data_IF_396526499326
#
_entry.id   IF_396526499326
#
_cell.length_a   1.000
_cell.length_b   1.000
_cell.length_c   1.000
_cell.angle_alpha   90.00
_cell.angle_beta   90.00
_cell.angle_gamma   90.00
#
_symmetry.space_group_name_H-M   'P 1'
#
loop_
_entity.id
_entity.type
_entity.pdbx_description
1 polymer ?
#
# COMPACT_ATOMS: atom_id res chain seq x y z
N UNK A 1 -20.26 -3.43 9.95
CA UNK A 1 -21.12 -4.25 9.81
C UNK A 1 -21.50 -4.37 8.15
N UNK A 2 -21.04 -5.54 7.46
CA UNK A 2 -21.47 -5.68 6.30
C UNK A 2 -23.20 -5.45 5.60
N UNK A 3 -23.13 -4.50 4.70
CA UNK A 3 -24.58 -3.52 3.94
C UNK A 3 -25.23 -5.60 3.85
N UNK A 4 -26.16 -5.91 4.26
CA UNK A 4 -26.96 -6.19 3.73
C UNK A 4 -28.15 -5.72 2.69
N UNK A 5 -28.00 -6.72 1.33
CA UNK A 5 -28.88 -6.24 -0.09
C UNK A 5 -30.01 -5.33 0.17
N UNK A 6 -30.89 -5.85 1.20
CA UNK A 6 -32.25 -5.40 2.05
C UNK A 6 -32.17 -3.69 1.98
N UNK A 7 -31.25 -3.46 3.02
CA UNK A 7 -30.93 -2.00 3.55
C UNK A 7 -30.26 -1.04 2.69
N UNK A 8 -29.74 -1.84 1.69
CA UNK A 8 -29.02 -1.48 0.30
C UNK A 8 -30.91 -0.78 -0.96
N UNK A 9 -31.15 -1.63 -0.43
CA UNK A 9 -33.18 -1.79 -1.47
C UNK A 9 -33.71 -1.21 -0.73
N UNK A 10 -33.77 -1.09 0.83
CA UNK A 10 -34.94 0.30 1.06
C UNK A 10 -34.30 1.83 0.90
N UNK A 11 -33.29 2.08 0.54
CA UNK A 11 -32.35 3.34 0.23
C UNK A 11 -32.58 3.64 -1.29
N UNK A 12 -32.80 2.43 -2.37
CA UNK A 12 -33.19 2.83 -3.68
C UNK A 12 -34.21 2.90 -4.06
N UNK A 13 -34.00 3.87 -5.13
CA UNK A 13 -35.07 4.59 -5.86
C UNK A 13 -36.51 3.95 -6.21
N UNK A 14 -36.08 2.82 -6.22
CA UNK A 14 -37.10 1.51 -6.31
C UNK A 14 -38.30 1.80 -7.82
N UNK A 15 -37.64 2.61 -8.83
CA UNK A 15 -37.78 2.65 -10.26
C UNK A 15 -37.75 1.24 -10.92
N UNK A 16 -37.21 0.33 -10.78
CA UNK A 16 -36.81 -0.84 -11.76
C UNK A 16 -36.50 -0.84 -13.53
N UNK A 17 -36.01 0.34 -13.29
CA UNK A 17 -35.73 0.93 -14.92
C UNK A 17 -34.72 0.29 -15.32
N UNK A 18 -34.08 -0.53 -15.34
CA UNK A 18 -33.07 -1.62 -15.44
C UNK A 18 -31.89 -1.03 -16.36
N UNK A 19 -31.70 0.34 -16.40
CA UNK A 19 -30.54 1.26 -16.93
C UNK A 19 -29.17 0.56 -15.87
N UNK A 20 -29.18 0.39 -15.05
CA UNK A 20 -28.11 -0.12 -14.49
C UNK A 20 -27.78 -1.95 -14.70
N UNK A 21 -28.65 -2.38 -16.22
CA UNK A 21 -27.89 -3.21 -16.62
C UNK A 21 -28.50 -4.22 -15.59
N UNK A 22 -29.55 -3.91 -14.61
CA UNK A 22 -30.30 -5.53 -13.39
C UNK A 22 -31.48 -5.11 -13.58
N UNK A 23 -31.93 -6.62 -13.66
CA UNK A 23 -34.03 -6.68 -13.72
C UNK A 23 -34.24 -5.96 -12.86
N UNK A 24 -34.21 -5.58 -11.89
CA UNK A 24 -34.86 -4.99 -11.01
C UNK A 24 -33.94 -4.21 -10.03
N UNK A 25 -34.84 -3.54 -8.71
CA UNK A 25 -33.47 -2.49 -8.02
C UNK A 25 -33.79 -3.93 -6.87
N UNK A 26 -34.03 -4.52 -6.67
CA UNK A 26 -34.10 -5.66 -5.73
C UNK A 26 -32.13 -6.59 -6.26
N UNK A 27 -32.70 -6.86 -7.06
CA UNK A 27 -31.68 -7.68 -7.85
C UNK A 27 -30.38 -6.99 -7.93
N UNK A 28 -30.62 -5.76 -8.28
CA UNK A 28 -28.98 -4.80 -8.43
C UNK A 28 -28.66 -4.74 -6.58
N UNK A 29 -29.20 -4.63 -5.74
CA UNK A 29 -29.04 -4.29 -4.65
C UNK A 29 -28.44 -5.54 -3.61
N UNK A 30 -28.97 -6.69 -3.91
CA UNK A 30 -27.98 -7.84 -3.69
C UNK A 30 -26.91 -7.65 -4.31
N UNK A 31 -26.09 -7.77 -5.87
CA UNK A 31 -25.38 -7.39 -6.69
C UNK A 31 -24.50 -6.43 -5.57
N UNK A 32 -24.62 -5.11 -5.08
CA UNK A 32 -23.88 -3.98 -4.97
C UNK A 32 -23.54 -5.03 -3.44
N UNK A 33 -24.66 -5.26 -2.87
CA UNK A 33 -23.86 -6.23 -1.54
C UNK A 33 -23.01 -7.14 -1.59
N UNK A 34 -23.21 -8.22 -2.77
CA UNK A 34 -22.07 -9.03 -3.12
C UNK A 34 -20.72 -8.29 -3.62
N UNK A 35 -20.34 -6.82 -4.05
CA UNK A 35 -19.51 -6.35 -4.67
C UNK A 35 -19.46 -6.58 -6.21
N UNK A 36 -20.16 -7.03 -6.55
CA UNK A 36 -20.55 -7.42 -8.00
C UNK A 36 -20.85 -6.22 -9.20
N UNK A 37 -21.12 -5.19 -8.32
CA UNK A 37 -21.86 -3.90 -9.56
C UNK A 37 -21.25 -2.90 -8.67
N UNK A 38 -20.97 -2.20 -8.91
CA UNK A 38 -20.90 -0.39 -8.18
C UNK A 38 -22.12 0.10 -7.62
N UNK A 39 -22.33 0.52 -6.92
CA UNK A 39 -23.53 1.29 -6.74
C UNK A 39 -23.85 2.88 -7.30
N UNK A 40 -22.60 3.12 -7.90
CA UNK A 40 -22.53 4.68 -8.72
C UNK A 40 -23.39 4.26 -10.22
N UNK A 41 -23.27 2.64 -10.50
CA UNK A 41 -24.06 2.53 -11.62
C UNK A 41 -25.82 2.60 -11.77
N UNK A 42 -26.06 3.12 -11.06
CA UNK A 42 -27.50 3.49 -10.63
C UNK A 42 -27.36 5.04 -10.69
N UNK A 43 -28.12 5.42 -12.20
CA UNK A 43 -27.82 7.16 -11.83
C UNK A 43 -29.34 7.82 -11.19
N UNK A 44 -30.19 7.23 -10.40
CA UNK A 44 -31.75 7.69 -9.69
C UNK A 44 -31.11 7.36 -8.14
N UNK A 45 -30.11 7.14 -7.46
CA UNK A 45 -29.68 7.09 -5.85
C UNK A 45 -29.68 8.74 -6.14
N UNK A 46 -30.13 8.92 -4.44
CA UNK A 46 -30.00 10.48 -3.94
C UNK A 46 -28.64 10.93 -3.56
N UNK A 47 -28.05 11.82 -3.89
CA UNK A 47 -26.69 12.09 -3.09
C UNK A 47 -26.23 11.47 -1.94
N UNK A 48 -27.34 11.62 -0.95
CA UNK A 48 -26.89 12.05 0.43
C UNK A 48 -27.00 10.01 0.60
N UNK A 49 -27.72 9.32 -0.31
CA UNK A 49 -27.85 7.29 0.08
C UNK A 49 -26.54 7.01 -0.70
N UNK A 50 -26.50 7.90 -1.70
CA UNK A 50 -24.87 7.43 -2.51
C UNK A 50 -23.90 7.30 -1.60
N UNK A 51 -23.85 9.01 -1.21
CA UNK A 51 -22.19 8.93 0.25
C UNK A 51 -22.23 8.08 1.25
N UNK A 52 -23.85 7.60 1.56
CA UNK A 52 -23.48 6.61 2.53
C UNK A 52 -23.48 5.47 2.36
N UNK A 53 -24.12 4.85 1.11
CA UNK A 53 -24.23 3.41 1.11
C UNK A 53 -22.49 2.97 0.38
N UNK A 54 -21.79 4.46 -0.47
CA UNK A 54 -20.93 4.02 -1.16
C UNK A 54 -19.98 3.87 -0.13
N UNK A 55 -19.57 4.09 0.57
CA UNK A 55 -18.87 4.50 2.07
C UNK A 55 -19.27 2.97 2.54
N UNK A 56 -20.05 2.44 2.56
CA UNK A 56 -20.66 1.09 3.43
C UNK A 56 -20.19 0.30 2.48
N UNK A 57 -19.98 0.34 1.00
CA UNK A 57 -19.87 -0.60 0.30
C UNK A 57 -18.57 -0.97 -0.84
N UNK A 58 -17.69 0.02 0.07
CA UNK A 58 -16.54 0.04 -0.55
C UNK A 58 -15.70 -1.30 0.08
N UNK A 59 -15.06 -2.45 -0.59
CA UNK A 59 -14.11 -2.82 -0.53
C UNK A 59 -14.03 -2.99 0.89
N UNK A 60 -13.76 -4.40 1.38
CA UNK A 60 -12.88 -4.14 3.26
C UNK A 60 -11.00 -3.75 2.78
N UNK A 61 -10.40 -4.53 1.46
CA UNK A 61 -9.36 -4.05 1.20
C UNK A 61 -9.07 -2.93 0.21
N UNK A 62 -8.91 -1.64 0.32
CA UNK A 62 -8.54 -0.74 -0.73
C UNK A 62 -7.28 -1.25 -1.81
N UNK A 63 -7.53 -0.96 -2.35
CA UNK A 63 -6.67 -0.56 -4.27
C UNK A 63 -5.66 0.08 -4.34
N UNK A 64 -4.51 0.25 -4.14
CA UNK A 64 -3.37 1.44 -4.10
C UNK A 64 -2.50 1.11 -5.34
N UNK A 65 -2.48 2.37 -5.82
CA UNK A 65 -1.77 2.19 -7.71
C UNK A 65 -0.57 3.07 -7.28
N UNK A 66 0.57 2.57 -7.33
CA UNK A 66 1.75 3.11 -7.13
C UNK A 66 3.02 2.61 -8.97
N UNK A 67 3.68 3.95 -9.41
CA UNK A 67 4.59 3.85 -10.70
C UNK A 67 3.66 4.54 -11.53
N UNK A 68 4.08 4.96 -12.90
CA UNK A 68 3.93 4.97 -13.90
C UNK A 68 3.99 4.51 -15.08
N UNK A 69 3.47 4.67 -15.86
CA UNK A 69 3.34 3.86 -17.73
C UNK A 69 3.56 2.82 -17.41
N UNK A 70 4.45 2.29 -17.89
CA UNK A 70 4.54 0.62 -18.00
C UNK A 70 4.69 -0.43 -16.32
N UNK A 71 5.41 0.72 -15.97
CA UNK A 71 5.84 0.19 -14.32
C UNK A 71 4.76 0.13 -13.19
N UNK A 72 3.51 0.84 -14.02
CA UNK A 72 2.48 1.36 -12.93
C UNK A 72 2.34 -0.50 -12.42
N UNK A 73 1.69 -0.45 -11.21
CA UNK A 73 1.49 -1.79 -10.33
C UNK A 73 -0.01 -1.04 -9.50
N UNK A 74 -0.59 -2.22 -9.19
CA UNK A 74 -2.23 -2.60 -8.44
C UNK A 74 -1.26 -2.97 -6.74
N UNK A 75 -1.37 -2.05 -5.72
CA UNK A 75 -1.00 -3.07 -4.40
C UNK A 75 -2.43 -3.15 -3.52
N UNK A 76 -2.91 -4.21 -3.08
CA UNK A 76 -3.92 -4.30 -2.08
C UNK A 76 -5.20 -5.04 -3.18
N UNK A 77 -5.99 -4.95 -2.16
CA UNK A 77 -7.53 -5.64 -2.80
C UNK A 77 -7.58 -7.17 -2.47
N UNK A 78 -7.02 -7.27 -1.85
CA UNK A 78 -6.94 -8.89 -1.46
C UNK A 78 -8.35 -9.27 0.01
N UNK A 79 -9.76 -9.49 -0.91
CA UNK A 79 -11.09 -9.82 -0.10
C UNK A 79 -10.93 -11.03 0.46
N UNK A 80 -9.87 -11.99 0.65
CA UNK A 80 -10.34 -13.18 1.33
C UNK A 80 -9.07 -13.00 2.17
N UNK A 81 -9.51 -13.88 3.58
CA UNK A 81 -8.68 -14.39 4.69
C UNK A 81 -7.79 -15.50 4.81
N UNK A 82 -8.75 -16.65 3.90
CA UNK A 82 -7.38 -17.81 3.74
C UNK A 82 -7.25 -17.76 2.35
N UNK A 83 -6.13 -18.59 1.86
CA UNK A 83 -5.54 -18.88 0.45
C UNK A 83 -6.60 -19.95 0.30
N UNK A 84 -7.17 -20.85 0.91
CA UNK A 84 -8.38 -21.69 0.40
C UNK A 84 -9.19 -21.54 -0.15
N UNK A 85 -9.45 -20.32 0.48
CA UNK A 85 -11.22 -19.71 -0.02
C UNK A 85 -10.67 -19.22 -1.68
N UNK A 86 -9.74 -18.33 -1.95
CA UNK A 86 -10.02 -18.25 -3.57
C UNK A 86 -8.54 -17.96 -3.55
N UNK A 87 -7.81 -17.84 -4.76
CA UNK A 87 -6.75 -17.55 -5.34
C UNK A 87 -6.41 -16.25 -4.97
N UNK A 88 -5.15 -15.89 -4.14
CA UNK A 88 -4.36 -13.96 -4.14
C UNK A 88 -4.63 -13.15 -5.72
N UNK A 89 -5.26 -12.15 -5.79
CA UNK A 89 -4.68 -11.62 -6.64
C UNK A 89 -3.68 -10.77 -7.10
N UNK A 90 -3.17 -10.32 -6.17
CA UNK A 90 -1.89 -9.64 -5.69
C UNK A 90 -1.07 -10.41 -5.10
N UNK A 91 0.30 -10.40 -5.85
CA UNK A 91 1.09 -11.01 -5.01
C UNK A 91 2.52 -10.18 -4.70
N UNK A 92 3.29 -10.85 -3.57
CA UNK A 92 3.63 -10.14 -2.53
C UNK A 92 5.26 -8.99 -3.44
N UNK A 93 5.26 -7.83 -3.39
CA UNK A 93 5.95 -7.45 -4.17
C UNK A 93 7.45 -7.22 -3.12
N UNK A 94 8.51 -7.19 -4.27
CA UNK A 94 9.95 -7.38 -3.51
C UNK A 94 10.46 -5.27 -4.16
N UNK A 95 11.40 -4.91 -2.70
CA UNK A 95 12.12 -4.10 -2.84
C UNK A 95 13.55 -4.14 -2.29
N UNK A 96 14.55 -3.65 -3.04
CA UNK A 96 15.95 -3.61 -2.87
C UNK A 96 16.19 -2.34 -2.10
N UNK A 97 16.92 -2.49 -0.48
CA UNK A 97 17.13 -1.07 -0.22
C UNK A 97 18.32 -0.54 -0.31
N UNK A 98 18.63 0.76 -0.36
CA UNK A 98 19.68 1.59 -0.36
C UNK A 98 19.40 2.37 0.83
N UNK A 99 20.87 3.11 1.32
CA UNK A 99 20.55 3.96 2.19
C UNK A 99 21.61 4.75 2.26
N UNK A 100 21.32 6.16 2.82
CA UNK A 100 22.54 7.10 2.71
C UNK A 100 23.84 6.54 3.26
N UNK A 101 23.44 5.93 4.31
CA UNK A 101 24.49 5.03 5.82
C UNK A 101 25.50 4.16 4.87
N UNK A 102 25.79 3.92 3.25
CA UNK A 102 26.43 2.84 2.53
C UNK A 102 27.16 3.76 1.76
N UNK A 103 28.28 2.86 1.37
CA UNK A 103 29.56 3.51 0.70
C UNK A 103 28.99 3.30 -0.70
N UNK A 104 29.84 4.70 -1.69
CA UNK A 104 29.39 4.38 -3.16
C UNK A 104 29.74 3.31 -4.02
N UNK A 105 30.34 2.58 -3.90
CA UNK A 105 30.74 1.30 -4.05
C UNK A 105 29.79 -0.06 -3.89
N UNK A 106 29.33 0.30 -2.58
CA UNK A 106 28.36 -0.65 -2.05
C UNK A 106 27.07 -0.27 -3.00
N UNK A 107 26.57 1.01 -3.48
CA UNK A 107 25.44 1.81 -3.37
C UNK A 107 25.46 0.78 -5.47
N UNK A 108 26.47 1.54 -6.07
CA UNK A 108 26.81 1.21 -7.18
C UNK A 108 26.97 -0.79 -7.59
N UNK A 109 27.40 -1.72 -6.70
CA UNK A 109 26.71 -2.75 -6.95
C UNK A 109 25.61 -3.26 -6.85
N UNK A 110 25.06 -2.27 -5.93
CA UNK A 110 23.40 -3.13 -5.34
C UNK A 110 22.56 -2.49 -6.36
N UNK A 111 23.12 -1.48 -7.42
CA UNK A 111 22.11 -0.65 -8.36
C UNK A 111 22.33 -1.45 -9.90
N UNK A 112 23.78 -2.04 -10.28
CA UNK A 112 23.89 -3.48 -10.72
C UNK A 112 23.23 -4.68 -10.59
N UNK A 113 22.78 -5.06 -10.00
CA UNK A 113 22.41 -6.03 -9.15
C UNK A 113 20.71 -5.85 -9.89
N UNK A 114 20.61 -4.94 -8.73
CA UNK A 114 19.31 -4.85 -9.28
C UNK A 114 18.91 -4.79 -11.06
N UNK A 115 19.89 -3.92 -11.62
CA UNK A 115 19.60 -4.26 -13.23
C UNK A 115 19.61 -6.21 -13.81
N UNK A 116 20.81 -6.59 -13.45
CA UNK A 116 20.97 -8.10 -13.49
C UNK A 116 19.82 -8.99 -13.37
N UNK A 117 19.21 -8.69 -12.26
CA UNK A 117 18.20 -9.74 -11.54
C UNK A 117 16.52 -9.43 -12.55
N UNK A 118 16.60 -9.64 -13.71
CA UNK A 118 15.47 -9.39 -14.64
C UNK A 118 16.32 -10.42 -15.71
N UNK A 119 15.22 -11.61 -15.34
CA UNK A 119 15.21 -13.34 -15.97
C UNK A 119 14.00 -13.69 -16.09
N UNK A 120 13.36 -15.10 -17.13
CA UNK A 120 12.41 -15.59 -17.04
C UNK A 120 12.36 -17.11 -16.20
N UNK A 121 11.71 -17.55 -15.15
CA UNK A 121 11.74 -18.74 -15.10
C UNK A 121 10.00 -19.43 -14.78
N UNK A 122 10.50 -20.92 -15.12
CA UNK A 122 8.34 -21.27 -15.42
C UNK A 122 7.40 -19.97 -15.49
N UNK A 123 7.99 -19.27 -17.20
CA UNK A 123 7.12 -18.94 -17.79
C UNK A 123 6.46 -17.70 -17.05
N UNK A 124 7.49 -16.94 -15.95
CA UNK A 124 7.24 -15.87 -15.53
C UNK A 124 8.68 -15.01 -15.44
N UNK A 125 8.09 -13.48 -15.39
CA UNK A 125 9.38 -12.67 -15.21
C UNK A 125 9.95 -12.46 -13.30
N UNK A 126 10.83 -13.14 -13.41
CA UNK A 126 11.67 -12.60 -11.80
C UNK A 126 12.36 -11.39 -12.28
N UNK A 127 12.41 -10.20 -11.44
CA UNK A 127 12.92 -8.66 -10.89
C UNK A 127 12.79 -8.21 -9.97
N UNK A 128 13.55 -7.84 -9.63
CA UNK A 128 13.57 -6.56 -7.99
C UNK A 128 12.18 -5.25 -9.21
N UNK A 129 11.15 -4.95 -8.34
CA UNK A 129 9.92 -4.70 -8.67
C UNK A 129 10.02 -3.32 -8.01
N UNK A 130 10.81 -2.77 -7.20
CA UNK A 130 10.83 -1.75 -6.24
C UNK A 130 12.28 -1.32 -5.51
N UNK A 131 12.53 0.14 -5.21
CA UNK A 131 13.92 0.29 -4.98
C UNK A 131 13.43 0.89 -3.22
N UNK A 132 14.12 0.53 -2.15
CA UNK A 132 13.50 1.15 -0.76
C UNK A 132 14.91 2.16 -0.69
N UNK A 133 14.39 3.37 -0.84
CA UNK A 133 15.84 4.57 -0.43
C UNK A 133 15.63 4.75 1.09
N UNK A 134 16.36 4.35 1.81
CA UNK A 134 16.31 5.00 3.24
C UNK A 134 16.94 6.04 3.73
N UNK A 135 16.55 7.18 4.00
CA UNK A 135 17.35 8.50 4.40
C UNK A 135 17.76 8.10 5.93
N UNK A 136 19.07 8.63 6.31
CA UNK A 136 19.81 8.41 7.60
C UNK A 136 20.28 9.66 8.06
N UNK A 137 20.26 10.48 8.85
CA UNK A 137 20.79 11.77 9.54
C UNK A 137 22.57 11.50 9.40
N UNK A 138 22.73 10.52 9.76
CA UNK A 138 24.28 10.43 9.69
C UNK A 138 24.71 9.53 8.68
N UNK A 139 24.11 10.23 7.46
CA UNK A 139 24.33 9.44 6.22
C UNK A 139 25.32 9.79 5.30
N UNK A 140 26.70 8.93 5.04
CA UNK A 140 27.62 9.60 4.14
C UNK A 140 27.54 10.09 2.80
N UNK A 141 26.02 9.95 2.73
CA UNK A 141 25.89 10.13 1.05
C UNK A 141 24.62 11.14 1.00
N UNK A 142 24.29 11.65 -0.35
CA UNK A 142 23.46 12.68 -0.29
C UNK A 142 22.23 12.32 -0.45
N UNK A 143 21.27 12.46 -0.15
CA UNK A 143 19.80 11.55 0.02
C UNK A 143 19.36 12.23 -1.48
N UNK A 144 19.09 13.06 -1.87
CA UNK A 144 18.69 13.64 -2.89
C UNK A 144 20.00 12.54 -4.69
N UNK A 145 20.82 12.86 -4.42
CA UNK A 145 21.80 12.35 -5.27
C UNK A 145 20.96 10.74 -5.66
N UNK A 146 21.28 10.36 -4.28
CA UNK A 146 20.88 9.04 -4.08
C UNK A 146 19.46 8.24 -4.73
N UNK A 147 18.44 9.30 -4.50
CA UNK A 147 17.46 8.84 -4.95
C UNK A 147 17.00 9.15 -6.62
N UNK A 148 18.33 10.02 -7.37
CA UNK A 148 18.23 10.25 -8.69
C UNK A 148 18.84 8.77 -8.97
N UNK A 149 20.02 8.41 -8.50
CA UNK A 149 20.62 7.09 -8.88
C UNK A 149 19.88 6.08 -8.75
N UNK A 150 19.09 5.88 -8.20
CA UNK A 150 17.93 5.09 -7.62
C UNK A 150 16.51 4.93 -9.08
N UNK A 151 16.51 6.29 -9.37
CA UNK A 151 15.29 6.23 -10.82
C UNK A 151 15.91 6.47 -11.88
N UNK A 152 17.11 5.98 -12.43
CA UNK A 152 17.69 5.61 -13.27
C UNK A 152 17.38 4.06 -13.65
N UNK A 153 17.39 3.49 -12.31
CA UNK A 153 17.00 1.74 -12.34
C UNK A 153 15.74 1.79 -13.31
N UNK A 154 14.64 2.66 -13.70
CA UNK A 154 13.32 2.74 -13.82
C UNK A 154 12.32 1.88 -13.02
N UNK A 155 12.29 1.54 -11.89
CA UNK A 155 11.99 0.82 -10.55
C UNK A 155 10.80 1.22 -10.17
N UNK A 156 9.92 1.06 -9.59
CA UNK A 156 9.29 2.11 -8.52
C UNK A 156 9.73 2.36 -7.12
N UNK A 157 9.95 3.71 -6.80
CA UNK A 157 10.75 4.25 -5.53
C UNK A 157 9.98 4.27 -4.57
N UNK A 158 10.59 3.63 -3.05
CA UNK A 158 9.99 3.94 -1.94
C UNK A 158 10.50 4.65 -1.20
N UNK A 159 10.67 5.72 -1.34
CA UNK A 159 11.52 7.11 0.15
C UNK A 159 11.06 6.70 1.53
N UNK A 160 11.96 6.28 1.85
CA UNK A 160 11.99 6.01 3.47
C UNK A 160 12.70 7.62 4.38
N UNK A 161 12.29 8.25 4.56
CA UNK A 161 12.50 9.36 4.95
C UNK A 161 11.68 9.74 5.89
N UNK A 162 11.42 10.74 7.21
CA UNK A 162 10.50 11.23 8.26
C UNK A 162 10.31 12.84 8.20
N UNK A 163 11.96 13.16 7.32
CA UNK A 163 11.90 14.64 7.58
C UNK A 163 11.09 14.90 5.80
N UNK A 164 9.92 16.20 6.25
CA UNK A 164 9.25 16.61 5.43
C UNK A 164 10.16 17.64 4.10
N UNK A 165 11.09 18.56 4.73
CA UNK A 165 11.72 18.85 3.92
C UNK A 165 12.82 18.40 2.85
N UNK A 166 13.54 16.92 3.13
CA UNK A 166 14.42 16.12 2.58
C UNK A 166 13.57 15.56 1.47
N UNK A 167 12.57 14.86 1.96
CA UNK A 167 11.51 14.30 1.45
C UNK A 167 10.74 14.94 0.46
N UNK A 168 10.66 16.65 0.39
CA UNK A 168 10.14 17.12 -0.36
C UNK A 168 11.02 17.10 -1.42
N UNK A 169 12.52 17.52 -1.29
CA UNK A 169 13.72 17.81 -2.22
C UNK A 169 13.81 16.48 -3.08
N UNK A 170 13.59 15.12 -2.45
CA UNK A 170 13.68 14.33 -3.00
C UNK A 170 12.32 14.07 -4.40
N UNK A 171 11.50 14.09 -4.01
CA UNK A 171 10.07 13.62 -4.42
C UNK A 171 10.20 14.56 -6.06
N UNK A 172 10.73 16.09 -5.96
CA UNK A 172 10.79 16.76 -6.72
C UNK A 172 11.65 16.48 -8.27
N UNK A 173 12.70 15.40 -7.71
CA UNK A 173 13.46 14.11 -8.90
C UNK A 173 12.42 13.34 -8.99
N UNK A 174 11.55 12.60 -8.20
CA UNK A 174 11.28 11.30 -8.91
C UNK A 174 10.06 11.20 -8.66
N UNK A 175 8.69 12.37 -8.20
CA UNK A 175 7.55 12.47 -8.51
C UNK A 175 6.84 11.80 -9.54
N UNK A 176 7.39 11.93 -10.79
CA UNK A 176 6.60 11.42 -11.92
C UNK A 176 7.06 9.94 -12.26
N UNK A 177 7.69 9.52 -11.70
CA UNK A 177 7.10 7.80 -11.27
C UNK A 177 6.13 7.63 -10.15
N UNK A 178 5.51 8.54 -9.86
CA UNK A 178 4.61 7.73 -8.72
C UNK A 178 5.16 6.98 -7.74
N UNK A 179 6.34 7.70 -6.52
CA UNK A 179 6.50 6.74 -5.74
C UNK A 179 5.79 6.52 -4.12
N UNK A 180 6.37 5.64 -3.31
CA UNK A 180 5.67 5.60 -2.15
C UNK A 180 6.87 6.50 -1.55
N UNK A 181 6.33 7.30 -0.84
CA UNK A 181 6.40 8.27 0.24
C UNK A 181 6.36 7.81 2.37
N UNK A 182 7.49 6.60 2.23
CA UNK A 182 7.28 6.29 3.75
C UNK A 182 8.33 6.62 4.59
N UNK A 183 7.11 7.44 5.44
CA UNK A 183 7.72 8.14 6.53
C UNK A 183 6.54 9.06 7.24
N UNK A 184 5.87 8.89 6.96
CA UNK A 184 4.71 9.24 8.15
C UNK A 184 4.22 8.81 9.62
N UNK A 185 4.16 9.17 10.53
CA UNK A 185 4.02 9.08 12.35
C UNK A 185 3.16 10.10 12.72
N UNK A 186 2.76 9.32 14.18
CA UNK A 186 1.77 10.53 15.05
C UNK A 186 2.24 11.79 15.27
N UNK A 187 4.02 12.01 14.79
CA UNK A 187 4.36 13.38 14.94
C UNK A 187 4.33 13.88 13.87
N UNK A 188 4.25 13.71 12.67
CA UNK A 188 4.78 14.36 11.22
C UNK A 188 3.57 14.29 10.15
N UNK A 189 2.42 13.51 10.56
CA UNK A 189 1.19 13.11 9.58
C UNK A 189 0.81 14.57 9.11
N UNK A 190 0.74 15.42 9.72
CA UNK A 190 -0.35 16.63 8.73
C UNK A 190 0.72 17.14 7.50
N UNK A 191 2.08 17.59 7.91
CA UNK A 191 2.93 17.67 7.09
C UNK A 191 3.84 17.00 6.30
N UNK A 192 3.61 15.75 6.61
CA UNK A 192 4.10 14.88 5.38
C UNK A 192 3.00 14.01 4.42
N UNK A 193 1.83 14.19 4.92
CA UNK A 193 0.50 14.62 3.71
C UNK A 193 0.38 15.68 3.54
N UNK A 194 1.03 16.75 3.78
CA UNK A 194 0.85 18.05 2.88
C UNK A 194 1.92 17.65 1.78
N UNK A 195 3.16 17.46 1.85
CA UNK A 195 3.63 16.89 1.19
C UNK A 195 3.38 15.71 -0.19
N UNK A 196 3.12 14.84 0.23
CA UNK A 196 2.41 13.71 -0.02
C UNK A 196 1.39 13.82 -1.11
N UNK A 197 0.38 14.32 -0.35
CA UNK A 197 -0.88 15.48 -1.78
C UNK A 197 -0.63 16.28 -2.62
N UNK A 198 0.39 17.04 -2.08
CA UNK A 198 1.01 18.49 -3.33
C UNK A 198 2.15 18.03 -4.56
N UNK A 199 2.81 16.19 -3.88
CA UNK A 199 3.57 15.53 -5.11
C UNK A 199 2.31 14.87 -5.80
N UNK A 200 1.55 14.29 -5.40
CA UNK A 200 -0.09 13.05 -6.01
C UNK A 200 0.63 11.76 -5.69
N UNK A 201 1.73 11.84 -4.56
CA UNK A 201 2.28 10.10 -4.35
C UNK A 201 1.53 9.93 -3.24
N UNK A 202 1.25 8.09 -3.03
CA UNK A 202 1.13 7.36 -2.15
C UNK A 202 1.85 7.48 -0.78
N UNK A 203 1.01 7.69 0.39
CA UNK A 203 1.90 8.24 1.45
C UNK A 203 2.00 6.66 2.69
N UNK A 204 3.45 6.33 3.32
CA UNK A 204 3.55 5.43 4.02
C UNK A 204 2.90 6.08 5.30
N UNK A 205 3.03 5.02 6.04
CA UNK A 205 1.88 5.16 7.57
C UNK A 205 2.60 4.15 8.44
N UNK A 206 3.24 4.67 9.69
CA UNK A 206 3.63 3.90 10.56
C UNK A 206 4.19 4.44 12.05
N UNK A 207 4.15 3.24 12.61
CA UNK A 207 3.79 3.72 14.08
C UNK A 207 4.62 2.48 15.00
N UNK A 208 4.18 3.19 16.40
CA UNK A 208 5.25 2.18 17.44
C UNK A 208 4.20 1.33 17.64
N UNK A 209 2.59 0.86 17.90
CA UNK A 209 2.16 -0.42 17.56
C UNK A 209 0.75 0.02 16.77
N UNK A 210 0.08 -1.24 16.35
CA UNK A 210 -1.02 -1.00 15.91
C UNK A 210 -2.52 0.03 15.99
N UNK A 211 -2.53 0.59 17.26
CA UNK A 211 -3.53 1.67 17.85
C UNK A 211 -3.08 2.91 17.39
N UNK A 212 -1.21 3.09 17.35
CA UNK A 212 -1.11 4.63 17.02
C UNK A 212 -1.16 4.41 15.56
N UNK A 213 -0.95 3.43 14.58
CA UNK A 213 -0.78 3.26 13.22
C UNK A 213 -2.37 3.11 12.73
N UNK A 214 -3.67 2.60 13.82
CA UNK A 214 -5.29 3.13 13.29
C UNK A 214 -5.45 4.91 13.71
N UNK A 215 -4.83 4.94 14.70
CA UNK A 215 -5.80 6.56 15.13
C UNK A 215 -5.12 7.65 14.18
N UNK A 216 -3.76 7.32 13.60
CA UNK A 216 -3.11 7.75 12.23
C UNK A 216 -3.89 7.93 10.89
N UNK A 217 -3.77 7.05 10.65
CA UNK A 217 -4.45 6.73 9.19
C UNK A 217 -6.13 7.25 9.46
N UNK A 218 -6.28 7.17 10.46
CA UNK A 218 -8.10 7.96 10.53
C UNK A 218 -7.75 9.59 10.59
N UNK A 219 -6.89 9.98 11.22
CA UNK A 219 -6.95 11.50 10.59
C UNK A 219 -6.58 11.75 9.28
N UNK A 220 -5.45 11.00 8.71
CA UNK A 220 -5.97 11.22 7.18
C UNK A 220 -6.05 10.65 6.54
N UNK A 221 -7.51 9.80 6.93
CA UNK A 221 -8.82 10.12 6.23
C UNK A 221 -9.72 11.30 6.47
N UNK A 222 -9.56 11.22 7.51
CA UNK A 222 -10.45 12.84 7.70
C UNK A 222 -9.56 14.37 7.50
N UNK A 223 -8.58 13.99 6.66
CA UNK A 223 -7.96 15.64 6.10
C UNK A 223 -8.12 14.66 4.49
N UNK A 224 -8.66 13.84 3.93
CA UNK A 224 -9.00 13.37 2.91
C UNK A 224 -8.12 12.42 2.00
N UNK A 225 -6.85 12.32 2.42
CA UNK A 225 -6.32 11.54 1.91
C UNK A 225 -6.51 10.16 2.13
N UNK A 226 -6.73 9.20 0.65
CA UNK A 226 -7.43 7.98 0.57
C UNK A 226 -6.01 7.01 0.19
N UNK A 227 -4.41 7.60 -0.56
CA UNK A 227 -4.15 7.10 -1.01
C UNK A 227 -2.68 6.92 -0.16
N UNK A 228 -2.94 5.39 0.81
CA UNK A 228 -2.36 5.13 1.81
C UNK A 228 -1.70 3.86 1.97
N UNK A 229 -0.69 3.60 2.03
CA UNK A 229 0.08 1.94 2.68
C UNK A 229 1.08 2.02 4.12
N UNK A 230 0.76 0.97 4.85
CA UNK A 230 0.49 0.71 6.47
C UNK A 230 2.26 0.07 6.07
N UNK A 231 3.07 0.55 7.17
CA UNK A 231 3.87 0.09 7.36
C UNK A 231 3.78 -0.43 9.13
N UNK A 232 4.01 -2.06 8.89
CA UNK A 232 3.50 -2.95 10.02
C UNK A 232 4.89 -4.24 10.44
N UNK A 233 5.49 -3.57 10.23
CA UNK A 233 6.69 -3.85 10.96
C UNK A 233 6.81 -3.45 12.53
N UNK A 234 7.15 -4.96 13.05
CA UNK A 234 7.00 -4.92 14.33
C UNK A 234 9.33 -4.93 14.51
N UNK A 235 9.58 -5.00 15.92
CA UNK A 235 10.87 -5.18 16.45
C UNK A 235 11.38 -6.64 16.10
N UNK A 236 10.54 -7.75 15.96
CA UNK A 236 10.96 -8.64 15.47
C UNK A 236 10.05 -9.33 14.41
N UNK A 237 10.57 -10.79 13.74
CA UNK A 237 9.70 -11.46 13.33
C UNK A 237 8.42 -11.70 12.82
N UNK A 238 8.27 -12.11 14.72
CA UNK A 238 7.10 -12.35 15.12
C UNK A 238 6.07 -11.68 14.99
N UNK A 239 7.05 -10.34 16.03
CA UNK A 239 5.81 -9.07 16.32
C UNK A 239 5.35 -8.36 14.58
N UNK A 240 5.98 -8.34 13.74
CA UNK A 240 6.00 -8.54 12.20
C UNK A 240 4.32 -9.13 11.44
N UNK A 241 4.77 -10.38 12.25
CA UNK A 241 3.53 -11.33 11.27
C UNK A 241 2.59 -11.28 12.23
N UNK A 242 2.63 -10.76 13.32
CA UNK A 242 1.63 -10.94 14.04
C UNK A 242 0.14 -9.53 13.82
N UNK A 243 1.23 -8.52 13.66
CA UNK A 243 0.50 -7.17 13.13
C UNK A 243 -0.23 -7.54 11.64
N UNK A 244 0.75 -7.81 10.71
CA UNK A 244 0.42 -8.54 9.45
C UNK A 244 -0.80 -9.54 9.54
N UNK A 245 -1.42 -10.11 10.34
CA UNK A 245 -2.37 -10.88 10.36
C UNK A 245 -3.47 -10.26 11.30
N UNK A 246 -3.11 -9.61 12.02
CA UNK A 246 -4.19 -8.95 13.10
C UNK A 246 -4.55 -7.60 12.09
N UNK A 247 -4.11 -6.89 11.18
CA UNK A 247 -4.93 -6.01 10.46
C UNK A 247 -5.34 -6.13 8.97
N UNK A 248 -5.34 -7.61 8.42
CA UNK A 248 -5.91 -8.43 7.91
C UNK A 248 -7.14 -9.01 8.22
N UNK A 249 -6.99 -9.71 9.62
CA UNK A 249 -8.41 -9.76 10.02
C UNK A 249 -9.42 -8.46 10.47
N UNK A 250 -8.91 -7.59 11.32
CA UNK A 250 -9.35 -6.42 11.39
C UNK A 250 -10.07 -5.86 10.15
N UNK A 251 -9.49 -5.74 9.02
CA UNK A 251 -9.74 -5.07 8.21
C UNK A 251 -10.85 -5.89 7.47
N UNK A 252 -10.85 -7.24 7.09
CA UNK A 252 -12.07 -8.28 6.66
C UNK A 252 -13.29 -8.97 7.41
N UNK A 253 -12.35 -9.51 8.59
CA UNK A 253 -13.54 -10.07 9.56
C UNK A 253 -13.89 -9.12 10.47
N UNK A 254 -13.56 -8.28 11.27
CA UNK A 254 -14.47 -7.31 11.93
C UNK A 254 -14.79 -5.55 11.07
N UNK A 255 -14.31 -5.76 10.25
CA UNK A 255 -14.94 -4.68 9.29
C UNK A 255 -14.15 -3.56 9.09
N UNK A 256 -12.77 -3.14 9.96
CA UNK A 256 -12.36 -2.11 10.11
C UNK A 256 -11.48 -1.84 8.99
N UNK A 257 -12.20 -0.44 8.22
CA UNK A 257 -11.46 -0.09 6.97
C UNK A 257 -10.47 0.61 6.94
N UNK A 258 -10.25 1.29 8.24
CA UNK A 258 -8.47 1.91 8.30
C UNK A 258 -7.46 1.26 8.22
N UNK A 259 -7.46 -0.22 8.31
CA UNK A 259 -6.96 -1.29 8.35
C UNK A 259 -6.72 -1.93 7.15
N UNK A 260 -7.57 -1.57 5.84
CA UNK A 260 -7.87 -2.04 4.75
C UNK A 260 -6.84 -1.26 3.35
N UNK A 261 -6.10 -0.71 4.33
CA UNK A 261 -4.66 -0.45 3.04
C UNK A 261 -4.07 -1.29 2.93
N UNK A 262 -3.39 -1.52 1.93
CA UNK A 262 -1.72 -1.84 1.18
C UNK A 262 -0.76 -2.02 2.38
N UNK A 263 0.09 -3.02 2.75
CA UNK A 263 0.99 -3.39 3.50
C UNK A 263 2.27 -3.22 3.04
N UNK A 264 3.43 -3.16 3.58
CA UNK A 264 4.72 -2.42 3.79
C UNK A 264 5.59 -2.96 5.10
N UNK A 265 6.59 -4.20 4.72
CA UNK A 265 7.21 -5.18 5.69
C UNK A 265 8.87 -4.53 5.36
N UNK A 266 9.36 -3.58 6.50
CA UNK A 266 10.85 -3.24 6.12
C UNK A 266 12.01 -4.42 6.67
N UNK A 267 12.43 -5.28 6.45
CA UNK A 267 13.66 -6.54 6.51
C UNK A 267 14.43 -5.14 7.46
N UNK A 268 15.17 -4.10 7.53
CA UNK A 268 16.42 -3.33 7.68
C UNK A 268 15.58 -2.47 9.24
N UNK A 269 14.45 -2.76 9.75
CA UNK A 269 14.30 -2.15 10.84
C UNK A 269 14.03 -3.69 11.93
N UNK A 270 13.96 -4.77 11.20
CA UNK A 270 13.74 -5.78 11.87
C UNK A 270 15.39 -6.36 13.05
N UNK A 271 15.18 -6.17 14.00
CA UNK A 271 16.47 -6.19 15.07
C UNK A 271 17.09 -8.10 14.62
N UNK A 272 18.57 -7.80 14.39
CA UNK A 272 19.15 -9.47 14.50
C UNK A 272 18.68 -10.27 14.40
N UNK A 273 19.36 -10.94 13.12
CA UNK A 273 18.68 -12.19 12.45
C UNK A 273 19.70 -12.60 11.19
N UNK A 274 18.90 -13.83 10.51
CA UNK A 274 19.41 -13.74 8.87
C UNK A 274 17.85 -13.51 8.42
N UNK A 275 18.80 -12.25 7.30
CA UNK A 275 17.49 -11.71 6.48
C UNK A 275 16.89 -12.64 5.68
N UNK A 276 17.37 -13.55 4.62
CA UNK A 276 17.04 -14.36 4.30
C UNK A 276 15.92 -15.33 4.53
N UNK A 277 16.26 -16.01 6.20
CA UNK A 277 14.93 -16.58 6.51
C UNK A 277 14.07 -16.28 6.85
N UNK A 278 14.06 -14.48 7.33
CA UNK A 278 13.41 -13.57 7.72
C UNK A 278 11.87 -12.85 6.64
N UNK A 279 12.97 -13.10 5.27
CA UNK A 279 12.55 -12.83 4.00
C UNK A 279 11.37 -13.79 3.50
N UNK A 280 11.79 -15.10 3.79
CA UNK A 280 11.43 -16.34 3.35
C UNK A 280 9.48 -16.43 4.23
N UNK A 281 10.46 -15.92 5.69
CA UNK A 281 9.20 -16.17 6.56
C UNK A 281 7.91 -15.21 6.67
N UNK A 282 8.09 -14.03 6.07
CA UNK A 282 7.46 -13.25 5.96
C UNK A 282 6.81 -12.58 4.71
N UNK A 283 7.43 -13.28 3.63
CA UNK A 283 6.90 -12.94 2.44
C UNK A 283 5.15 -13.50 2.28
N UNK A 284 5.34 -14.78 3.00
CA UNK A 284 3.84 -15.46 2.99
C UNK A 284 2.70 -14.28 3.15
N UNK A 285 2.77 -13.46 4.23
CA UNK A 285 2.34 -12.62 5.07
C UNK A 285 2.07 -11.22 4.61
N UNK A 286 2.93 -10.84 4.17
CA UNK A 286 3.20 -9.74 3.64
C UNK A 286 2.11 -9.47 2.36
N UNK A 287 1.41 -9.22 2.16
CA UNK A 287 0.08 -9.12 0.64
C UNK A 287 0.57 -8.29 0.31
N UNK A 288 1.45 -7.35 0.07
CA UNK A 288 1.30 -6.16 -0.71
C UNK A 288 3.36 -5.60 -1.20
N UNK A 289 4.17 -5.82 0.19
CA UNK A 289 5.40 -6.15 -0.85
C UNK A 289 6.30 -5.53 0.58
N UNK A 290 7.80 -6.45 0.45
CA UNK A 290 8.35 -6.60 1.21
C UNK A 290 9.83 -6.14 0.78
N UNK A 291 10.34 -5.42 1.54
CA UNK A 291 11.65 -4.98 1.56
C UNK A 291 12.66 -5.73 1.84
N UNK A 292 13.65 -5.88 0.82
CA UNK A 292 15.49 -6.79 1.11
C UNK A 292 16.37 -5.85 1.70
N UNK A 293 16.68 -5.93 2.27
CA UNK A 293 17.95 -5.49 2.90
C UNK A 293 18.81 -6.12 2.42
N UNK A 294 19.84 -5.56 1.20
CA UNK A 294 20.26 -7.09 0.70
C UNK A 294 21.74 -6.66 1.63
N UNK A 295 22.36 -7.50 2.22
CA UNK A 295 23.94 -7.55 2.58
C UNK A 295 24.12 -8.93 1.09
N UNK A 296 25.05 -8.22 0.73
CA UNK A 296 26.33 -9.13 -0.42
C UNK A 296 27.13 -10.21 0.46
#
# INVERSE_FOLDING_TARGET
MALKGLDIFKLSPKKNCKECGCPTCMAFSMKVAQGAVDIAACPYFAPEALAKLSAATEPPMKTIKVGAGDAEQSLGGETVLFRHEKTFVSRTRYAMSLCTCMDDETVAQKLEDIKKVDYERIGERMFVEMVYVNYSADGKQDYVELVKKAAETGRILILGCKDAEVAKAALEVCKDGKPILNGADASNYETMNSVATAAGVVLGVSGADLSEIHDTVEKLEGLGNKNLVIDVTGADVKETFKNAVQIRKAAIKDGDRTFGYPSIVNLHKIAAGDLHKQAALLSPVSYTHLTLPTKA
#
